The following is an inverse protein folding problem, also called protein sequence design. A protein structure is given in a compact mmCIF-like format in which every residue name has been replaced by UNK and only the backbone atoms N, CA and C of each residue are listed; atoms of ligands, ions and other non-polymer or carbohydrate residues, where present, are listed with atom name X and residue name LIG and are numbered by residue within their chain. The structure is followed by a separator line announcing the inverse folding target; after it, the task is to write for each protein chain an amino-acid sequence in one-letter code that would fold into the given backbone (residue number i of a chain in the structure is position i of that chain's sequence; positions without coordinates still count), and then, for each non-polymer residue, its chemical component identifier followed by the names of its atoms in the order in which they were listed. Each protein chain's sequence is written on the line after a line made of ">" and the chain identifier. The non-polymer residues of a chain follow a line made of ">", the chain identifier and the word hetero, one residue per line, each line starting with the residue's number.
data_IF_045156699853
#
_entry.id   IF_045156699853
#
_cell.length_a   1.000
_cell.length_b   1.000
_cell.length_c   1.000
_cell.angle_alpha   90.00
_cell.angle_beta   90.00
_cell.angle_gamma   90.00
#
_symmetry.space_group_name_H-M   'P 1'
#
loop_
_entity.id
_entity.type
_entity.pdbx_description
1 polymer ?
#
# COMPACT_ATOMS: atom_id res chain seq x y z
N UNK A 1 2.80 -16.06 -33.23
CA UNK A 1 1.54 -16.03 -32.49
C UNK A 1 1.42 -15.50 -31.50
N UNK A 2 -0.09 -15.03 -31.42
CA UNK A 2 -0.59 -13.86 -30.53
C UNK A 2 -0.66 -14.81 -29.43
N UNK A 3 -0.26 -14.90 -28.45
CA UNK A 3 -0.87 -15.61 -26.95
C UNK A 3 -2.06 -14.86 -26.15
N UNK A 4 -3.32 -15.64 -25.38
CA UNK A 4 -3.75 -14.51 -24.27
C UNK A 4 -2.99 -14.10 -23.05
N UNK A 5 -3.08 -13.78 -22.39
CA UNK A 5 -2.79 -13.39 -21.01
C UNK A 5 -2.98 -14.31 -20.19
N UNK A 6 -4.39 -14.84 -20.12
CA UNK A 6 -4.59 -16.34 -19.32
C UNK A 6 -4.42 -17.74 -19.80
N UNK A 7 -3.13 -17.49 -21.04
CA UNK A 7 -2.30 -18.62 -21.09
C UNK A 7 -1.27 -18.99 -21.21
N UNK A 8 -0.61 -17.47 -20.22
CA UNK A 8 0.55 -17.57 -19.77
C UNK A 8 0.72 -18.35 -18.38
N UNK A 9 1.90 -19.13 -18.52
CA UNK A 9 2.13 -20.08 -17.46
C UNK A 9 2.76 -19.11 -15.96
N UNK A 10 2.38 -19.67 -14.66
CA UNK A 10 3.08 -19.10 -13.73
C UNK A 10 4.39 -18.50 -14.04
N UNK A 11 5.71 -19.46 -14.04
CA UNK A 11 7.00 -19.22 -15.25
C UNK A 11 6.57 -18.06 -15.78
N UNK A 12 6.17 -18.31 -16.96
CA UNK A 12 6.16 -16.45 -17.90
C UNK A 12 5.51 -15.51 -16.89
N UNK A 13 4.76 -15.64 -16.20
CA UNK A 13 4.37 -13.99 -15.47
C UNK A 13 5.62 -13.61 -14.73
N UNK A 14 5.84 -14.89 -13.61
CA UNK A 14 7.06 -14.65 -13.12
C UNK A 14 8.12 -14.02 -13.90
N UNK A 15 8.75 -13.98 -14.99
CA UNK A 15 9.93 -14.00 -15.77
C UNK A 15 9.68 -12.33 -16.39
N UNK A 16 8.39 -12.38 -17.13
CA UNK A 16 8.04 -11.17 -17.32
C UNK A 16 7.66 -9.99 -16.45
N UNK A 17 7.41 -10.24 -15.35
CA UNK A 17 7.62 -9.26 -13.88
C UNK A 17 8.53 -8.88 -13.87
N UNK A 18 9.73 -9.69 -13.49
CA UNK A 18 11.26 -9.87 -13.33
C UNK A 18 11.95 -8.69 -14.54
N UNK A 19 11.07 -8.87 -15.85
CA UNK A 19 12.00 -8.10 -16.88
C UNK A 19 11.46 -6.89 -16.79
N UNK A 20 9.59 -6.82 -16.74
CA UNK A 20 8.94 -5.28 -16.27
C UNK A 20 9.67 -4.20 -15.30
N UNK A 21 10.07 -5.17 -13.91
CA UNK A 21 11.11 -4.78 -13.14
C UNK A 21 12.26 -3.94 -13.63
N UNK A 22 12.82 -4.20 -14.67
CA UNK A 22 14.39 -4.01 -14.71
C UNK A 22 14.00 -2.64 -15.93
N UNK A 23 12.67 -2.28 -16.15
CA UNK A 23 12.38 -1.05 -17.29
C UNK A 23 12.47 -0.07 -16.17
N UNK A 24 12.22 1.61 -16.87
CA UNK A 24 12.28 2.51 -15.97
C UNK A 24 11.40 2.76 -15.55
N UNK A 25 10.12 2.43 -15.90
CA UNK A 25 8.60 2.41 -15.39
C UNK A 25 8.67 1.26 -14.31
N UNK A 26 9.03 0.40 -14.56
CA UNK A 26 8.76 -1.09 -13.76
C UNK A 26 9.39 -0.28 -12.12
N UNK A 27 10.66 0.55 -12.57
CA UNK A 27 11.66 0.64 -11.56
C UNK A 27 11.35 1.88 -10.36
N UNK A 28 10.51 3.02 -11.12
CA UNK A 28 10.12 3.92 -10.34
C UNK A 28 8.59 3.14 -9.97
N UNK A 29 7.85 2.41 -10.02
CA UNK A 29 6.89 1.84 -9.50
C UNK A 29 7.19 1.19 -8.29
N UNK A 30 8.43 -0.14 -8.70
CA UNK A 30 8.68 -0.35 -7.63
C UNK A 30 9.48 0.45 -6.12
N UNK A 31 10.17 1.69 -6.94
CA UNK A 31 10.74 2.08 -5.52
C UNK A 31 9.48 3.16 -4.54
N UNK A 32 8.16 3.73 -5.89
CA UNK A 32 7.52 4.44 -4.91
C UNK A 32 6.52 3.19 -4.27
N UNK A 33 6.44 1.92 -5.00
CA UNK A 33 5.87 0.86 -3.99
C UNK A 33 6.28 0.84 -2.47
N UNK A 34 7.42 0.82 -2.82
CA UNK A 34 8.51 0.43 -1.40
C UNK A 34 8.21 1.85 -0.38
N UNK A 35 8.49 3.03 -1.02
CA UNK A 35 8.32 4.20 -0.27
C UNK A 35 7.18 4.25 0.29
N UNK A 36 5.78 3.79 -0.37
CA UNK A 36 4.69 3.95 0.45
C UNK A 36 4.40 2.82 1.47
N UNK A 37 5.10 1.61 1.13
CA UNK A 37 5.03 0.43 2.12
C UNK A 37 5.75 1.11 3.42
N UNK A 38 6.79 1.88 3.10
CA UNK A 38 7.27 2.55 4.33
C UNK A 38 6.73 3.53 4.77
N UNK A 39 6.18 3.77 4.39
CA UNK A 39 5.00 5.02 4.84
C UNK A 39 4.21 4.77 5.73
N UNK A 40 3.28 3.63 5.27
CA UNK A 40 2.52 2.71 6.13
C UNK A 40 3.09 2.32 7.45
N UNK A 41 3.85 1.38 7.14
CA UNK A 41 4.36 0.79 8.08
C UNK A 41 4.78 2.22 9.51
N UNK A 42 5.75 2.63 9.34
CA UNK A 42 5.81 4.33 10.56
C UNK A 42 4.79 4.20 10.66
N UNK A 43 3.38 4.79 9.97
CA UNK A 43 2.39 5.73 10.83
C UNK A 43 1.61 4.13 11.45
N UNK A 44 1.48 2.78 11.29
CA UNK A 44 1.02 1.87 11.70
C UNK A 44 1.72 1.95 13.71
N UNK A 45 2.99 2.18 13.61
CA UNK A 45 4.06 2.10 14.46
C UNK A 45 3.65 3.22 15.13
N UNK A 46 3.42 4.67 14.80
CA UNK A 46 3.09 5.43 15.55
C UNK A 46 1.69 5.66 16.03
N UNK A 47 0.89 4.97 15.42
CA UNK A 47 -0.59 4.81 16.14
C UNK A 47 -0.35 3.49 17.46
N UNK A 48 0.23 2.89 17.38
CA UNK A 48 0.00 2.26 18.46
C UNK A 48 0.98 2.29 19.33
N UNK A 49 1.96 3.52 19.46
CA UNK A 49 2.84 4.01 20.20
C UNK A 49 1.74 4.93 21.14
N UNK A 50 1.35 6.16 20.22
CA UNK A 50 0.00 6.48 20.36
C UNK A 50 -1.04 6.35 21.76
N UNK A 51 -1.42 5.02 21.50
CA UNK A 51 -2.48 4.42 21.82
C UNK A 51 -1.54 4.05 23.48
N UNK A 52 -0.67 3.32 23.25
CA UNK A 52 -0.18 2.94 24.45
C UNK A 52 0.39 3.89 25.23
N UNK A 53 0.82 4.97 25.23
CA UNK A 53 1.28 5.67 25.53
C UNK A 53 -0.02 6.75 26.46
N UNK A 54 -1.06 6.79 24.90
CA UNK A 54 -2.24 7.23 26.26
C UNK A 54 -3.12 6.27 27.27
N UNK A 55 -3.15 5.39 26.92
CA UNK A 55 -3.73 4.41 27.97
C UNK A 55 -3.02 4.60 29.56
N UNK A 56 -1.53 4.44 29.26
CA UNK A 56 -0.53 5.72 30.41
C UNK A 56 -0.93 6.61 31.13
N UNK A 57 -1.38 7.73 30.21
CA UNK A 57 -1.94 9.01 30.42
C UNK A 57 -2.89 8.82 31.20
N UNK A 58 -4.03 7.83 30.98
CA UNK A 58 -5.13 7.82 31.56
C UNK A 58 -4.85 7.61 33.29
N UNK A 59 -4.18 6.66 33.22
CA UNK A 59 -3.85 5.93 34.30
C UNK A 59 -3.53 7.13 35.51
N UNK A 60 -2.65 7.88 34.90
CA UNK A 60 -1.96 9.03 35.37
C UNK A 60 -2.19 10.02 35.84
N UNK A 61 -3.42 11.04 35.04
CA UNK A 61 -4.06 11.86 34.96
C UNK A 61 -5.37 11.89 36.04
N UNK A 62 -5.51 12.92 36.56
CA UNK A 62 -6.33 13.13 37.67
C UNK A 62 -8.01 13.34 37.16
N UNK A 63 -7.66 14.25 35.98
CA UNK A 63 -8.73 14.49 35.29
C UNK A 63 -9.50 13.61 34.21
N UNK A 64 -9.73 12.64 34.52
CA UNK A 64 -9.98 11.49 33.77
C UNK A 64 -10.99 11.74 32.53
N UNK A 65 -11.88 12.27 32.40
CA UNK A 65 -13.04 12.96 31.55
C UNK A 65 -12.30 13.71 30.05
N UNK A 66 -11.62 14.96 30.53
CA UNK A 66 -11.15 15.67 29.53
C UNK A 66 -9.93 14.86 28.53
N UNK A 67 -9.49 14.08 29.84
CA UNK A 67 -8.11 12.86 28.71
C UNK A 67 -8.58 12.02 27.56
N UNK A 68 -9.98 10.90 28.27
CA UNK A 68 -10.70 10.64 27.48
C UNK A 68 -11.23 11.30 26.33
N UNK A 69 -11.73 12.28 26.38
CA UNK A 69 -12.26 12.92 25.40
C UNK A 69 -11.33 13.46 23.96
N UNK A 70 -9.84 13.74 24.65
CA UNK A 70 -9.63 14.00 23.71
C UNK A 70 -8.65 12.94 22.96
N UNK A 71 -8.67 11.64 23.90
CA UNK A 71 -8.20 10.34 23.19
C UNK A 71 -9.00 9.75 22.32
N UNK A 72 -10.14 9.92 22.39
CA UNK A 72 -10.94 9.84 21.00
C UNK A 72 -10.95 10.28 20.30
N UNK A 73 -10.52 11.46 20.12
CA UNK A 73 -10.36 12.32 19.03
C UNK A 73 -9.48 12.18 18.09
N UNK A 74 -8.23 11.98 18.71
CA UNK A 74 -6.57 11.49 18.58
C UNK A 74 -6.86 9.98 17.62
N UNK A 75 -7.79 9.30 18.52
CA UNK A 75 -7.92 7.97 18.14
C UNK A 75 -8.64 7.74 16.79
N UNK A 76 -9.58 8.45 16.56
CA UNK A 76 -10.81 8.53 15.43
C UNK A 76 -9.60 8.77 14.16
N UNK A 77 -8.75 10.03 14.76
CA UNK A 77 -8.79 10.98 13.74
C UNK A 77 -7.20 10.02 13.22
N UNK A 78 -6.63 9.22 13.48
CA UNK A 78 -5.56 8.62 13.03
C UNK A 78 -5.99 7.07 12.23
N UNK A 79 -7.14 6.88 13.05
CA UNK A 79 -7.60 5.05 12.39
C UNK A 79 -8.22 5.66 10.81
N UNK A 80 -8.47 7.06 10.83
CA UNK A 80 -9.27 7.62 9.50
C UNK A 80 -8.02 8.08 8.69
N UNK A 81 -7.13 8.47 9.01
CA UNK A 81 -5.95 8.58 8.18
C UNK A 81 -5.13 7.28 7.84
N UNK A 82 -5.50 6.22 8.25
CA UNK A 82 -4.72 4.76 8.51
C UNK A 82 -5.77 4.14 7.39
N UNK A 83 -7.31 4.42 7.01
CA UNK A 83 -7.74 3.92 6.42
C UNK A 83 -7.65 4.40 4.87
N UNK A 84 -7.17 5.83 4.89
CA UNK A 84 -7.25 6.45 3.52
C UNK A 84 -5.62 5.86 3.11
N UNK A 85 -4.87 5.71 3.76
CA UNK A 85 -3.19 5.15 3.25
C UNK A 85 -3.82 3.25 2.68
N UNK A 86 -4.43 2.93 3.50
CA UNK A 86 -4.78 1.43 3.14
C UNK A 86 -5.51 1.43 1.91
N UNK A 87 -6.74 2.38 1.15
CA UNK A 87 -6.99 2.63 -0.05
C UNK A 87 -6.07 3.15 -0.81
N UNK A 88 -5.48 3.77 -0.49
CA UNK A 88 -4.11 4.81 -1.53
C UNK A 88 -3.66 3.12 -1.61
N UNK A 89 -2.83 2.19 -0.58
CA UNK A 89 -2.01 1.16 -1.29
C UNK A 89 -3.09 0.29 -2.24
N UNK A 90 -4.30 -0.21 -1.92
CA UNK A 90 -5.05 -0.64 -2.88
C UNK A 90 -4.99 -0.29 -4.05
N UNK A 91 -5.80 1.02 -4.39
CA UNK A 91 -5.82 1.75 -5.49
C UNK A 91 -4.26 1.54 -6.37
N UNK A 92 -3.44 2.01 -5.68
CA UNK A 92 -1.41 1.77 -6.33
C UNK A 92 -1.08 0.50 -6.88
N UNK A 93 -1.52 -0.46 -5.78
CA UNK A 93 -1.45 -2.15 -6.59
C UNK A 93 -2.20 -2.61 -7.68
N UNK A 94 -3.39 -1.89 -8.39
CA UNK A 94 -4.16 -2.03 -9.23
C UNK A 94 -3.44 -1.56 -9.97
N UNK A 95 -3.36 -0.21 -10.09
CA UNK A 95 -2.75 0.83 -10.92
C UNK A 95 -1.15 0.17 -11.68
N UNK A 96 -0.28 -0.23 -10.17
CA UNK A 96 0.70 -1.07 -10.72
C UNK A 96 0.51 -2.44 -12.19
N UNK A 97 -0.50 -3.29 -11.44
CA UNK A 97 -1.17 -4.01 -12.13
C UNK A 97 -1.72 -3.87 -13.71
N UNK A 98 -2.37 -2.79 -13.99
CA UNK A 98 -2.58 -2.11 -14.81
C UNK A 98 -1.68 -2.05 -16.09
N UNK A 99 -0.48 -0.86 -15.48
CA UNK A 99 0.96 -1.19 -16.05
C UNK A 99 1.53 -1.80 -16.87
N UNK A 100 1.58 -3.05 -15.69
CA UNK A 100 1.89 -4.39 -15.81
C UNK A 100 1.23 -5.09 -17.26
N UNK A 101 0.62 -5.21 -17.41
CA UNK A 101 -0.29 -5.46 -18.65
C UNK A 101 -0.44 -4.64 -19.90
N UNK A 102 -0.21 -3.04 -19.99
CA UNK A 102 -0.17 -2.46 -20.62
C UNK A 102 1.27 -2.59 -21.18
N UNK A 103 2.32 -2.75 -20.34
CA UNK A 103 3.42 -3.05 -21.09
C UNK A 103 3.90 -4.12 -21.88
N UNK A 104 3.26 -5.44 -21.14
CA UNK A 104 2.72 -6.70 -21.87
C UNK A 104 2.27 -6.83 -23.10
N UNK A 105 1.18 -5.82 -23.44
CA UNK A 105 0.34 -5.50 -24.79
C UNK A 105 1.35 -5.30 -25.54
N UNK A 106 2.06 -4.06 -24.86
CA UNK A 106 2.81 -3.03 -26.10
C UNK A 106 4.22 -3.56 -26.41
N UNK A 107 4.98 -4.71 -25.35
CA UNK A 107 5.96 -5.19 -25.97
C UNK A 107 5.83 -6.62 -26.45
N UNK A 108 5.08 -7.44 -26.15
CA UNK A 108 4.93 -8.30 -26.97
C UNK A 108 3.71 -9.30 -27.27
N UNK A 109 2.80 -7.83 -27.83
CA UNK A 109 2.05 -8.00 -28.66
C UNK A 109 1.06 -9.30 -27.99
N UNK A 110 0.72 -8.94 -26.88
CA UNK A 110 0.23 -9.93 -26.03
C UNK A 110 -1.47 -9.44 -25.97
N UNK A 111 -2.08 -9.98 -26.84
CA UNK A 111 -3.57 -9.53 -27.07
C UNK A 111 -4.45 -9.73 -27.12
N UNK A 112 -5.41 -10.66 -26.28
CA UNK A 112 -6.39 -10.52 -26.20
C UNK A 112 -7.10 -11.26 -24.32
N UNK A 113 -8.47 -10.40 -24.17
CA UNK A 113 -8.81 -10.60 -23.12
C UNK A 113 -9.37 -12.20 -22.88
#
# INVERSE_FOLDING_TARGET
>A
MKKNYFDLTKEEISDYTKEFKKTEGGLIIHNHRKKLLSVIISMFFVFVFATMLSEIAIDIASNKEVLIVTLDYVSTFLSAIFVVLLGYLIIYNIYVELCFLGWLKNKHKILKW
#
